data_IF_953607740143
#
_entry.id   IF_953607740143
#
_cell.length_a   1.000
_cell.length_b   1.000
_cell.length_c   1.000
_cell.angle_alpha   90.00
_cell.angle_beta   90.00
_cell.angle_gamma   90.00
#
_symmetry.space_group_name_H-M   'P 1'
#
loop_
_entity.id
_entity.type
_entity.pdbx_description
1 polymer ?
2 polymer ?
3 non-polymer ?
4 non-polymer ?
5 non-polymer ?
6 non-polymer ?
7 water ?
#
# COMPACT_ATOMS: atom_id res chain seq x y z
N UNK A 1 1.55 13.86 5.21
CA UNK A 1 2.94 13.47 5.38
C UNK A 1 3.71 14.60 6.09
N UNK A 2 4.32 14.28 7.23
CA UNK A 2 5.10 15.22 8.04
C UNK A 2 6.59 14.92 7.82
N UNK A 3 7.35 15.99 7.55
CA UNK A 3 8.81 15.94 7.37
C UNK A 3 9.32 15.18 6.17
N UNK A 4 8.50 15.09 5.10
CA UNK A 4 8.86 14.42 3.87
C UNK A 4 9.18 15.46 2.81
N UNK A 5 8.98 15.11 1.55
CA UNK A 5 9.22 16.02 0.44
C UNK A 5 8.14 15.81 -0.60
N UNK A 6 8.09 16.66 -1.63
CA UNK A 6 7.15 16.48 -2.73
C UNK A 6 7.62 15.23 -3.50
N UNK A 7 6.71 14.31 -3.81
CA UNK A 7 7.06 13.17 -4.64
C UNK A 7 7.09 13.73 -6.08
N UNK A 8 8.26 13.78 -6.79
CA UNK A 8 8.23 14.33 -8.16
C UNK A 8 7.15 13.66 -8.99
N UNK A 9 6.35 14.46 -9.71
CA UNK A 9 5.24 14.01 -10.55
C UNK A 9 5.65 12.79 -11.39
N UNK A 10 4.87 11.71 -11.25
CA UNK A 10 5.08 10.44 -11.96
C UNK A 10 5.96 9.45 -11.24
N UNK A 11 6.57 9.84 -10.09
CA UNK A 11 7.43 8.98 -9.29
C UNK A 11 6.64 8.21 -8.21
N UNK A 12 5.35 8.50 -8.02
CA UNK A 12 4.48 7.74 -7.13
C UNK A 12 3.26 7.37 -8.01
N UNK A 13 3.44 6.62 -9.15
CA UNK A 13 2.34 6.44 -10.11
C UNK A 13 1.22 5.49 -9.71
N UNK A 14 1.43 4.75 -8.61
CA UNK A 14 0.44 3.83 -8.03
C UNK A 14 -0.41 4.53 -6.96
N UNK A 15 -0.08 5.78 -6.61
CA UNK A 15 -0.82 6.47 -5.56
C UNK A 15 -2.26 6.75 -6.01
N UNK A 16 -3.22 6.45 -5.12
CA UNK A 16 -4.64 6.73 -5.43
C UNK A 16 -5.14 7.82 -4.54
N UNK A 17 -6.01 8.70 -5.10
CA UNK A 17 -6.70 9.72 -4.33
C UNK A 17 -8.16 9.27 -4.28
N UNK A 18 -8.70 9.06 -3.07
CA UNK A 18 -10.10 8.71 -2.92
C UNK A 18 -10.88 9.94 -2.56
N UNK A 19 -12.03 10.16 -3.22
CA UNK A 19 -12.91 11.32 -3.03
C UNK A 19 -14.34 10.85 -2.72
N UNK A 20 -15.08 11.62 -1.91
CA UNK A 20 -16.49 11.38 -1.64
C UNK A 20 -17.20 12.75 -1.78
N UNK A 21 -18.10 12.87 -2.76
CA UNK A 21 -18.79 14.11 -3.13
C UNK A 21 -17.74 15.15 -3.55
N UNK A 22 -16.67 14.69 -4.20
CA UNK A 22 -15.57 15.54 -4.67
C UNK A 22 -14.60 15.97 -3.58
N UNK A 23 -14.85 15.58 -2.30
CA UNK A 23 -14.00 15.93 -1.17
C UNK A 23 -12.96 14.82 -0.87
N UNK A 24 -11.71 15.24 -0.55
CA UNK A 24 -10.60 14.37 -0.21
C UNK A 24 -10.99 13.47 0.96
N UNK A 25 -10.87 12.15 0.77
CA UNK A 25 -11.21 11.20 1.81
C UNK A 25 -9.96 10.47 2.32
N UNK A 26 -9.26 9.76 1.42
CA UNK A 26 -8.15 8.90 1.77
C UNK A 26 -7.23 8.67 0.61
N UNK A 27 -6.16 7.96 0.90
CA UNK A 27 -5.24 7.47 -0.10
C UNK A 27 -5.60 6.04 -0.42
N UNK A 28 -4.86 5.47 -1.35
CA UNK A 28 -4.99 4.09 -1.78
C UNK A 28 -3.83 3.71 -2.66
N UNK A 29 -3.77 2.43 -3.07
CA UNK A 29 -2.71 1.92 -3.92
C UNK A 29 -3.32 1.12 -5.03
N UNK A 30 -2.97 1.46 -6.29
CA UNK A 30 -3.40 0.73 -7.46
C UNK A 30 -2.56 -0.57 -7.51
N UNK A 31 -3.18 -1.77 -7.57
CA UNK A 31 -2.36 -3.01 -7.61
C UNK A 31 -2.49 -3.72 -8.98
N UNK A 32 -3.44 -3.26 -9.82
CA UNK A 32 -3.65 -3.67 -11.22
C UNK A 32 -4.63 -2.65 -11.84
N UNK A 33 -5.11 -2.81 -13.09
CA UNK A 33 -6.00 -1.82 -13.74
C UNK A 33 -7.37 -1.63 -13.08
N UNK A 34 -7.82 -2.61 -12.29
CA UNK A 34 -9.16 -2.63 -11.69
C UNK A 34 -9.16 -2.51 -10.17
N UNK A 35 -8.09 -2.94 -9.51
CA UNK A 35 -8.13 -3.02 -8.05
C UNK A 35 -7.26 -2.02 -7.27
N UNK A 36 -7.85 -1.49 -6.18
CA UNK A 36 -7.21 -0.51 -5.32
C UNK A 36 -7.23 -1.04 -3.89
N UNK A 37 -6.07 -1.03 -3.21
CA UNK A 37 -5.99 -1.42 -1.80
C UNK A 37 -5.97 -0.12 -0.99
N UNK A 38 -6.81 -0.03 0.06
CA UNK A 38 -6.89 1.14 0.97
C UNK A 38 -7.10 0.64 2.41
N UNK A 39 -7.51 1.54 3.34
CA UNK A 39 -7.75 1.23 4.76
C UNK A 39 -9.25 1.14 4.99
N UNK A 40 -9.68 0.13 5.75
CA UNK A 40 -11.10 -0.06 6.08
C UNK A 40 -11.67 1.14 6.84
N UNK A 41 -10.86 1.78 7.73
CA UNK A 41 -11.35 2.89 8.54
C UNK A 41 -11.75 4.14 7.74
N UNK A 42 -11.31 4.23 6.47
CA UNK A 42 -11.67 5.32 5.54
C UNK A 42 -13.15 5.38 5.26
N UNK A 43 -13.87 4.26 5.47
CA UNK A 43 -15.29 4.10 5.12
C UNK A 43 -16.20 4.02 6.31
N UNK A 44 -15.70 4.22 7.54
CA UNK A 44 -16.54 4.17 8.74
C UNK A 44 -17.70 5.13 8.74
N UNK A 45 -17.53 6.30 8.12
CA UNK A 45 -18.52 7.39 8.14
C UNK A 45 -19.17 7.65 6.81
N UNK A 46 -18.98 6.77 5.80
CA UNK A 46 -19.59 6.92 4.48
C UNK A 46 -21.11 6.67 4.49
N UNK A 47 -21.88 7.61 3.94
CA UNK A 47 -23.33 7.49 3.78
C UNK A 47 -23.63 7.46 2.30
N UNK A 48 -22.86 8.23 1.49
CA UNK A 48 -23.00 8.30 0.03
C UNK A 48 -22.05 7.36 -0.71
N UNK A 49 -22.34 6.04 -0.61
CA UNK A 49 -21.56 4.96 -1.23
C UNK A 49 -21.42 5.08 -2.75
N UNK A 50 -22.40 5.71 -3.43
CA UNK A 50 -22.44 5.88 -4.89
C UNK A 50 -21.61 7.06 -5.38
N UNK A 51 -21.08 7.87 -4.46
CA UNK A 51 -20.29 9.06 -4.79
C UNK A 51 -18.83 8.88 -4.50
N UNK A 52 -18.37 7.62 -4.42
CA UNK A 52 -16.96 7.31 -4.19
C UNK A 52 -16.23 7.26 -5.51
N UNK A 53 -15.16 8.08 -5.63
CA UNK A 53 -14.31 8.18 -6.82
C UNK A 53 -12.86 7.89 -6.46
N UNK A 54 -12.17 7.11 -7.31
CA UNK A 54 -10.73 6.88 -7.20
C UNK A 54 -10.08 7.67 -8.36
N UNK A 55 -9.13 8.56 -8.02
CA UNK A 55 -8.42 9.32 -9.06
C UNK A 55 -6.98 8.77 -9.13
N UNK A 56 -6.55 8.38 -10.34
CA UNK A 56 -5.20 7.90 -10.61
C UNK A 56 -4.42 8.97 -11.38
N UNK A 57 -3.09 9.00 -11.22
CA UNK A 57 -2.20 9.94 -11.90
C UNK A 57 -2.32 11.36 -11.37
N UNK A 58 -2.87 11.48 -10.17
CA UNK A 58 -3.00 12.76 -9.49
C UNK A 58 -1.65 13.19 -8.96
N UNK A 59 -1.41 14.48 -8.99
CA UNK A 59 -0.18 15.05 -8.43
C UNK A 59 -0.52 16.31 -7.68
N UNK A 60 -0.99 17.34 -8.41
CA UNK A 60 -1.33 18.65 -7.85
C UNK A 60 -2.85 18.78 -7.80
N UNK A 61 -3.41 19.05 -6.61
CA UNK A 61 -4.86 19.19 -6.37
C UNK A 61 -5.45 20.51 -6.88
N UNK A 62 -4.61 21.51 -7.10
CA UNK A 62 -5.05 22.84 -7.51
C UNK A 62 -5.24 22.99 -9.03
N UNK A 63 -4.73 22.03 -9.81
CA UNK A 63 -4.80 22.08 -11.28
C UNK A 63 -5.05 20.72 -11.91
N UNK A 64 -5.73 20.73 -13.05
CA UNK A 64 -5.95 19.59 -13.91
C UNK A 64 -4.90 19.65 -15.06
N UNK A 65 -3.97 18.68 -15.12
CA UNK A 65 -2.96 18.67 -16.19
C UNK A 65 -3.22 17.67 -17.30
N UNK A 66 -4.28 16.85 -17.18
CA UNK A 66 -4.63 15.87 -18.20
C UNK A 66 -4.15 14.46 -17.95
N UNK A 67 -3.30 14.24 -16.93
CA UNK A 67 -2.83 12.90 -16.59
C UNK A 67 -3.73 12.18 -15.60
N UNK A 68 -4.68 12.90 -14.98
CA UNK A 68 -5.58 12.35 -13.96
C UNK A 68 -6.61 11.47 -14.65
N UNK A 69 -6.93 10.32 -14.06
CA UNK A 69 -7.98 9.42 -14.54
C UNK A 69 -8.86 9.11 -13.35
N UNK A 70 -10.16 9.34 -13.49
CA UNK A 70 -11.14 9.11 -12.42
C UNK A 70 -11.96 7.88 -12.73
N UNK A 71 -12.27 7.12 -11.69
CA UNK A 71 -13.12 5.95 -11.82
C UNK A 71 -14.06 5.91 -10.64
N UNK A 72 -15.29 5.47 -10.89
CA UNK A 72 -16.26 5.23 -9.84
C UNK A 72 -15.89 3.91 -9.14
N UNK A 73 -16.03 3.91 -7.83
CA UNK A 73 -15.74 2.69 -7.08
C UNK A 73 -17.03 1.85 -7.07
N UNK A 74 -16.99 0.66 -7.69
CA UNK A 74 -18.12 -0.28 -7.78
C UNK A 74 -18.29 -1.11 -6.51
N UNK A 75 -17.20 -1.33 -5.76
CA UNK A 75 -17.25 -2.17 -4.56
C UNK A 75 -16.19 -1.82 -3.55
N UNK A 76 -16.52 -1.88 -2.23
CA UNK A 76 -15.57 -1.67 -1.13
C UNK A 76 -15.65 -2.94 -0.29
N UNK A 77 -14.61 -3.77 -0.34
CA UNK A 77 -14.61 -5.05 0.37
C UNK A 77 -13.74 -4.94 1.63
N UNK A 78 -14.35 -5.28 2.77
CA UNK A 78 -13.73 -5.16 4.08
C UNK A 78 -13.78 -6.51 4.79
N UNK A 79 -12.69 -6.94 5.47
CA UNK A 79 -12.73 -8.24 6.16
C UNK A 79 -13.77 -8.23 7.27
N UNK A 80 -14.35 -9.41 7.51
CA UNK A 80 -15.38 -9.63 8.55
C UNK A 80 -14.82 -9.34 9.94
N UNK A 81 -13.51 -9.52 10.14
CA UNK A 81 -12.87 -9.31 11.44
C UNK A 81 -12.67 -7.83 11.81
N UNK A 82 -12.79 -6.91 10.85
CA UNK A 82 -12.64 -5.49 11.14
C UNK A 82 -13.86 -4.95 11.87
N UNK A 83 -13.61 -4.21 12.96
CA UNK A 83 -14.69 -3.61 13.75
C UNK A 83 -14.63 -2.07 13.56
N UNK A 84 -15.66 -1.42 12.96
CA UNK A 84 -15.62 0.07 12.83
C UNK A 84 -15.26 0.81 14.13
N UNK A 85 -14.41 1.82 14.01
CA UNK A 85 -13.94 2.63 15.11
C UNK A 85 -12.79 2.01 15.90
N UNK A 86 -12.30 0.81 15.51
CA UNK A 86 -11.18 0.10 16.16
C UNK A 86 -10.05 -0.01 15.16
N UNK A 87 -8.89 -0.52 15.59
CA UNK A 87 -7.70 -0.50 14.74
C UNK A 87 -7.35 -1.77 13.97
N UNK A 88 -7.74 -2.96 14.47
CA UNK A 88 -7.30 -4.21 13.84
C UNK A 88 -7.91 -4.48 12.47
N UNK A 89 -7.16 -5.16 11.59
CA UNK A 89 -7.57 -5.55 10.23
C UNK A 89 -7.95 -4.31 9.43
N UNK A 90 -7.07 -3.32 9.39
CA UNK A 90 -7.45 -2.09 8.71
C UNK A 90 -7.07 -2.12 7.22
N UNK A 91 -7.87 -2.84 6.44
CA UNK A 91 -7.65 -3.02 5.00
C UNK A 91 -9.01 -3.01 4.25
N UNK A 92 -9.02 -2.46 3.04
CA UNK A 92 -10.19 -2.43 2.18
C UNK A 92 -9.73 -2.73 0.74
N UNK A 93 -10.48 -3.56 0.04
CA UNK A 93 -10.20 -3.86 -1.36
C UNK A 93 -11.28 -3.21 -2.20
N UNK A 94 -10.89 -2.31 -3.10
CA UNK A 94 -11.79 -1.53 -3.92
C UNK A 94 -11.77 -1.94 -5.37
N UNK A 95 -12.95 -2.22 -5.93
CA UNK A 95 -13.12 -2.60 -7.33
C UNK A 95 -13.54 -1.38 -8.13
N UNK A 96 -12.79 -1.04 -9.19
CA UNK A 96 -13.18 0.11 -10.02
C UNK A 96 -14.20 -0.38 -11.05
N UNK A 97 -15.20 0.46 -11.40
CA UNK A 97 -16.26 0.10 -12.37
C UNK A 97 -15.69 -0.31 -13.73
N UNK A 98 -14.66 0.40 -14.18
CA UNK A 98 -13.95 0.12 -15.42
C UNK A 98 -12.46 0.23 -15.14
N UNK A 99 -11.59 -0.48 -15.90
CA UNK A 99 -10.15 -0.35 -15.65
C UNK A 99 -9.60 1.03 -15.98
N UNK A 100 -8.52 1.40 -15.31
CA UNK A 100 -7.79 2.61 -15.66
C UNK A 100 -6.86 2.18 -16.81
N UNK A 101 -6.38 3.16 -17.56
CA UNK A 101 -5.44 2.93 -18.66
C UNK A 101 -4.04 3.23 -18.10
N UNK A 102 -3.15 2.24 -18.18
CA UNK A 102 -1.79 2.45 -17.69
C UNK A 102 -1.04 3.39 -18.63
N UNK A 103 -0.35 4.40 -18.05
CA UNK A 103 0.43 5.41 -18.78
C UNK A 103 1.69 5.65 -17.93
N UNK A 104 2.59 6.59 -18.34
CA UNK A 104 3.78 6.95 -17.58
C UNK A 104 3.41 7.46 -16.17
N UNK A 105 2.17 7.94 -16.00
CA UNK A 105 1.72 8.52 -14.75
C UNK A 105 0.78 7.60 -13.95
N UNK A 106 0.36 6.46 -14.54
CA UNK A 106 -0.59 5.51 -13.93
C UNK A 106 -0.04 4.09 -14.04
N UNK A 107 0.48 3.55 -12.94
CA UNK A 107 1.16 2.24 -12.92
C UNK A 107 0.84 1.57 -11.60
N UNK A 108 0.47 0.27 -11.60
CA UNK A 108 0.21 -0.40 -10.30
C UNK A 108 1.48 -0.72 -9.52
N UNK A 109 1.33 -0.86 -8.20
CA UNK A 109 2.38 -1.30 -7.32
C UNK A 109 2.17 -2.81 -7.28
N UNK A 110 3.25 -3.62 -7.25
CA UNK A 110 3.09 -5.09 -7.20
C UNK A 110 2.58 -5.52 -5.84
N UNK A 111 1.48 -6.31 -5.81
CA UNK A 111 1.03 -6.98 -4.62
C UNK A 111 1.93 -8.24 -4.56
N UNK A 112 2.82 -8.38 -3.55
CA UNK A 112 3.70 -9.55 -3.55
C UNK A 112 3.01 -10.78 -3.00
N UNK A 113 3.63 -11.95 -3.22
CA UNK A 113 3.20 -13.22 -2.65
C UNK A 113 3.56 -13.17 -1.19
N UNK A 114 2.79 -13.85 -0.37
CA UNK A 114 2.93 -13.86 1.08
C UNK A 114 4.34 -14.25 1.60
N UNK A 115 4.87 -15.38 1.17
CA UNK A 115 6.15 -15.91 1.67
C UNK A 115 7.29 -14.97 1.35
N UNK A 116 7.37 -14.49 0.11
CA UNK A 116 8.35 -13.48 -0.33
C UNK A 116 8.24 -12.21 0.53
N UNK A 117 7.00 -11.77 0.78
CA UNK A 117 6.76 -10.57 1.59
C UNK A 117 7.20 -10.80 3.05
N UNK A 118 6.87 -11.95 3.62
CA UNK A 118 7.25 -12.28 5.01
C UNK A 118 8.75 -12.52 5.23
N UNK A 119 9.39 -13.27 4.31
CA UNK A 119 10.79 -13.68 4.41
C UNK A 119 11.78 -12.70 3.81
N UNK A 120 11.38 -11.91 2.78
CA UNK A 120 12.31 -10.99 2.14
C UNK A 120 11.96 -9.53 2.38
N UNK A 121 10.74 -9.10 1.97
CA UNK A 121 10.31 -7.69 2.06
C UNK A 121 10.24 -7.17 3.47
N UNK A 122 9.78 -8.02 4.44
CA UNK A 122 9.68 -7.63 5.85
C UNK A 122 11.02 -7.14 6.48
N UNK A 123 12.16 -7.51 5.85
CA UNK A 123 13.54 -7.20 6.28
C UNK A 123 14.21 -6.11 5.46
N UNK A 124 13.49 -5.50 4.49
CA UNK A 124 14.04 -4.31 3.81
C UNK A 124 13.66 -3.20 4.82
N UNK A 125 14.67 -2.59 5.42
CA UNK A 125 14.49 -1.61 6.49
C UNK A 125 13.68 -0.39 6.08
N UNK A 126 14.05 0.28 4.99
CA UNK A 126 13.38 1.50 4.57
C UNK A 126 12.37 1.23 3.47
N UNK A 127 11.25 1.96 3.53
CA UNK A 127 10.17 1.92 2.58
C UNK A 127 9.57 3.31 2.51
N UNK A 128 8.92 3.63 1.39
CA UNK A 128 8.30 4.92 1.14
C UNK A 128 6.82 4.95 1.50
N UNK A 129 6.39 6.03 2.15
CA UNK A 129 5.00 6.29 2.52
C UNK A 129 4.60 7.63 1.87
N UNK A 130 3.39 7.72 1.31
CA UNK A 130 2.97 8.91 0.57
C UNK A 130 1.51 9.29 0.74
N UNK A 131 1.19 10.51 0.39
CA UNK A 131 -0.18 11.02 0.43
C UNK A 131 -0.30 12.52 0.40
N UNK A 132 -1.57 13.00 0.32
CA UNK A 132 -1.90 14.42 0.40
C UNK A 132 -2.42 14.75 1.81
N UNK A 133 -1.93 14.06 2.83
CA UNK A 133 -2.33 14.32 4.21
C UNK A 133 -1.69 15.56 4.80
N UNK A 134 -1.93 15.75 6.10
CA UNK A 134 -1.44 16.88 6.90
C UNK A 134 0.08 17.03 6.79
N UNK A 135 0.54 18.27 6.63
CA UNK A 135 1.99 18.53 6.59
C UNK A 135 2.49 18.65 8.02
N UNK A 136 1.56 18.82 8.96
CA UNK A 136 1.83 18.94 10.39
C UNK A 136 0.67 18.37 11.14
N UNK A 137 0.93 17.89 12.37
CA UNK A 137 -0.18 17.47 13.23
C UNK A 137 -0.99 18.75 13.50
N UNK A 138 -2.32 18.67 13.28
CA UNK A 138 -3.31 19.73 13.44
C UNK A 138 -3.04 20.90 12.49
N UNK A 139 -2.39 20.57 11.36
CA UNK A 139 -2.03 21.51 10.31
C UNK A 139 -2.74 21.23 9.00
N UNK A 140 -2.50 22.08 8.00
CA UNK A 140 -3.09 22.00 6.67
C UNK A 140 -2.63 20.73 5.90
N UNK A 141 -3.47 20.25 4.97
CA UNK A 141 -3.14 19.07 4.16
C UNK A 141 -2.35 19.55 2.95
N UNK A 142 -1.63 18.63 2.28
CA UNK A 142 -0.80 18.99 1.12
C UNK A 142 -1.56 19.17 -0.20
N UNK A 143 -1.13 20.11 -1.06
CA UNK A 143 -1.70 20.34 -2.41
C UNK A 143 -0.97 19.48 -3.46
N UNK A 144 0.28 19.11 -3.18
CA UNK A 144 1.10 18.24 -4.04
C UNK A 144 1.40 16.99 -3.25
N UNK A 145 1.42 15.86 -3.95
CA UNK A 145 1.66 14.55 -3.35
C UNK A 145 3.01 14.51 -2.64
N UNK A 146 3.01 14.10 -1.36
CA UNK A 146 4.20 14.06 -0.54
C UNK A 146 4.63 12.65 -0.32
N UNK A 147 5.94 12.44 -0.12
CA UNK A 147 6.53 11.12 0.09
C UNK A 147 7.57 11.20 1.22
N UNK A 148 7.69 10.15 2.01
CA UNK A 148 8.60 10.04 3.15
C UNK A 148 9.21 8.64 3.20
N UNK A 149 10.53 8.56 3.46
CA UNK A 149 11.22 7.27 3.62
C UNK A 149 11.21 6.95 5.10
N UNK A 150 10.69 5.77 5.48
CA UNK A 150 10.60 5.37 6.88
C UNK A 150 11.25 4.02 7.17
N UNK A 151 11.92 3.84 8.32
CA UNK A 151 12.44 2.51 8.65
C UNK A 151 11.38 1.68 9.39
N UNK A 152 11.37 0.37 9.16
CA UNK A 152 10.43 -0.55 9.79
C UNK A 152 11.02 -1.08 11.11
N UNK A 153 10.18 -1.32 12.10
CA UNK A 153 10.64 -1.88 13.38
C UNK A 153 9.93 -3.18 13.65
N UNK A 154 10.58 -4.06 14.43
CA UNK A 154 9.99 -5.30 14.96
C UNK A 154 9.08 -4.80 16.07
N UNK A 155 7.90 -5.40 16.21
CA UNK A 155 6.87 -4.97 17.17
C UNK A 155 7.39 -4.87 18.63
N UNK A 156 8.25 -5.79 19.08
CA UNK A 156 8.84 -5.77 20.42
C UNK A 156 9.68 -4.50 20.60
N UNK A 157 10.48 -4.13 19.57
CA UNK A 157 11.30 -2.93 19.55
C UNK A 157 10.44 -1.67 19.52
N UNK A 158 9.32 -1.70 18.76
CA UNK A 158 8.40 -0.57 18.67
C UNK A 158 7.81 -0.27 20.02
N UNK A 159 7.35 -1.32 20.73
CA UNK A 159 6.78 -1.24 22.06
C UNK A 159 7.77 -0.73 23.11
N UNK A 160 9.04 -1.16 23.04
CA UNK A 160 10.06 -0.72 23.99
C UNK A 160 10.46 0.73 23.76
N UNK A 161 10.53 1.16 22.48
CA UNK A 161 10.93 2.54 22.12
C UNK A 161 9.79 3.56 22.17
N UNK A 162 8.57 3.13 22.53
CA UNK A 162 7.42 4.02 22.59
C UNK A 162 7.07 4.40 24.02
N UNK A 163 6.67 5.67 24.19
CA UNK A 163 6.19 6.22 25.45
C UNK A 163 4.91 5.47 25.80
N UNK A 164 4.79 4.99 27.04
CA UNK A 164 3.61 4.24 27.47
C UNK A 164 2.44 5.18 27.63
N UNK A 165 1.33 4.90 26.92
CA UNK A 165 0.10 5.70 26.93
C UNK A 165 -1.10 4.82 27.28
N UNK A 166 -1.91 5.29 28.22
CA UNK A 166 -3.09 4.58 28.71
C UNK A 166 -4.17 4.44 27.66
N UNK A 167 -4.78 3.23 27.59
CA UNK A 167 -5.83 2.86 26.62
C UNK A 167 -5.33 2.85 25.14
N UNK A 168 -3.99 2.85 24.90
CA UNK A 168 -3.38 2.76 23.57
C UNK A 168 -3.71 1.39 22.94
N UNK A 169 -4.12 1.31 21.64
CA UNK A 169 -4.47 0.01 21.07
C UNK A 169 -3.28 -0.91 20.97
N UNK A 170 -3.55 -2.22 20.98
CA UNK A 170 -2.54 -3.25 20.83
C UNK A 170 -2.00 -3.24 19.38
N UNK A 171 -0.72 -3.56 19.23
CA UNK A 171 -0.08 -3.69 17.92
C UNK A 171 -0.09 -5.19 17.67
N UNK A 172 -1.02 -5.64 16.82
CA UNK A 172 -1.24 -7.05 16.55
C UNK A 172 -0.30 -7.54 15.46
N UNK A 173 -0.43 -8.84 15.11
CA UNK A 173 0.32 -9.49 14.04
C UNK A 173 -0.14 -8.95 12.67
N UNK A 174 -1.24 -8.18 12.63
CA UNK A 174 -1.82 -7.60 11.41
C UNK A 174 -1.39 -6.15 11.21
N UNK A 175 -0.35 -5.74 11.93
CA UNK A 175 0.18 -4.37 11.90
C UNK A 175 1.69 -4.41 12.01
N UNK A 176 2.34 -3.29 11.72
CA UNK A 176 3.76 -3.11 11.99
C UNK A 176 4.01 -1.63 12.21
N UNK A 177 5.06 -1.29 12.96
CA UNK A 177 5.49 0.09 13.17
C UNK A 177 6.54 0.44 12.17
N UNK A 178 6.56 1.69 11.75
CA UNK A 178 7.58 2.30 10.91
C UNK A 178 7.58 3.81 11.18
N UNK A 179 8.75 4.39 11.14
CA UNK A 179 8.93 5.81 11.32
C UNK A 179 10.01 6.20 12.30
N UNK A 180 9.77 7.33 13.00
CA UNK A 180 10.69 7.93 13.95
C UNK A 180 9.97 8.32 15.24
N UNK A 181 10.67 8.17 16.37
CA UNK A 181 10.10 8.53 17.68
C UNK A 181 10.47 9.98 18.11
N UNK A 182 11.23 10.71 17.30
CA UNK A 182 11.73 12.04 17.64
C UNK A 182 10.81 13.21 17.24
N UNK A 183 9.61 12.93 16.71
CA UNK A 183 8.63 13.95 16.34
C UNK A 183 8.87 14.69 15.04
N UNK A 184 9.78 14.21 14.22
CA UNK A 184 10.15 14.90 12.99
C UNK A 184 9.46 14.41 11.71
N UNK A 185 9.21 13.09 11.60
CA UNK A 185 8.76 12.47 10.35
C UNK A 185 7.74 11.36 10.58
N UNK A 186 6.61 11.42 9.87
CA UNK A 186 5.52 10.44 9.98
C UNK A 186 4.46 10.64 8.89
N UNK A 187 3.57 9.66 8.71
CA UNK A 187 2.37 9.78 7.88
C UNK A 187 1.29 10.32 8.84
N UNK A 188 0.17 10.85 8.32
CA UNK A 188 -0.89 11.42 9.15
C UNK A 188 -2.24 10.87 8.72
N UNK A 189 -3.33 11.24 9.44
CA UNK A 189 -4.68 10.77 9.18
C UNK A 189 -5.14 10.98 7.72
N UNK A 190 -4.78 12.10 7.10
CA UNK A 190 -5.14 12.37 5.70
C UNK A 190 -4.43 11.47 4.70
N UNK A 191 -3.36 10.76 5.16
CA UNK A 191 -2.61 9.80 4.32
C UNK A 191 -3.19 8.38 4.44
N UNK A 192 -4.15 8.17 5.38
CA UNK A 192 -4.84 6.89 5.64
C UNK A 192 -5.19 6.18 4.34
N UNK A 193 -4.92 4.87 4.27
CA UNK A 193 -5.21 4.06 3.09
C UNK A 193 -4.10 4.03 2.06
N UNK A 194 -3.19 5.01 2.16
CA UNK A 194 -2.07 5.17 1.25
C UNK A 194 -1.00 4.08 1.38
N UNK A 195 -0.16 3.97 0.33
CA UNK A 195 0.89 2.93 0.33
C UNK A 195 2.08 3.11 1.25
N UNK A 196 2.62 1.98 1.68
CA UNK A 196 3.91 1.82 2.34
C UNK A 196 4.55 0.88 1.30
N UNK A 197 5.43 1.42 0.45
CA UNK A 197 6.01 0.70 -0.68
C UNK A 197 7.47 0.33 -0.44
N UNK A 198 7.82 -0.93 -0.67
CA UNK A 198 9.15 -1.53 -0.47
C UNK A 198 9.89 -1.92 -1.75
N UNK A 199 11.11 -1.44 -1.88
CA UNK A 199 11.97 -1.72 -3.03
C UNK A 199 12.78 -3.01 -2.85
N UNK A 200 12.78 -3.87 -3.87
CA UNK A 200 13.56 -5.09 -3.85
C UNK A 200 13.97 -5.45 -5.23
N UNK A 201 15.29 -5.40 -5.47
CA UNK A 201 15.94 -5.79 -6.74
C UNK A 201 15.29 -5.13 -7.98
N UNK A 202 15.15 -3.81 -7.91
CA UNK A 202 14.65 -2.97 -8.99
C UNK A 202 13.14 -2.87 -9.11
N UNK A 203 12.38 -3.45 -8.15
CA UNK A 203 10.91 -3.43 -8.22
C UNK A 203 10.31 -3.01 -6.89
N UNK A 204 9.20 -2.25 -6.94
CA UNK A 204 8.50 -1.79 -5.74
C UNK A 204 7.30 -2.69 -5.45
N UNK A 205 7.04 -2.95 -4.14
CA UNK A 205 5.99 -3.86 -3.69
C UNK A 205 5.16 -3.25 -2.60
N UNK A 206 3.89 -3.67 -2.48
CA UNK A 206 3.01 -3.19 -1.42
C UNK A 206 3.22 -4.01 -0.15
N UNK A 207 3.67 -3.33 0.95
CA UNK A 207 3.89 -4.04 2.22
C UNK A 207 3.05 -3.51 3.38
N UNK A 208 2.55 -2.28 3.26
CA UNK A 208 1.76 -1.70 4.33
C UNK A 208 0.75 -0.69 3.83
N UNK A 209 -0.16 -0.29 4.71
CA UNK A 209 -1.20 0.69 4.44
C UNK A 209 -1.15 1.69 5.58
N UNK A 210 -1.19 3.00 5.28
CA UNK A 210 -1.23 4.04 6.33
C UNK A 210 -2.48 3.73 7.17
N UNK A 211 -2.28 3.45 8.44
CA UNK A 211 -3.38 3.04 9.28
C UNK A 211 -3.67 3.95 10.48
N UNK A 212 -2.79 3.97 11.47
CA UNK A 212 -3.01 4.76 12.69
C UNK A 212 -1.70 5.12 13.38
N UNK A 213 -1.83 5.93 14.43
CA UNK A 213 -0.75 6.39 15.30
C UNK A 213 -1.33 7.33 16.34
N UNK A 214 -0.54 7.64 17.38
CA UNK A 214 -0.84 8.62 18.43
C UNK A 214 -0.49 9.98 17.83
N UNK A 215 -1.50 10.75 17.47
CA UNK A 215 -1.33 12.02 16.76
C UNK A 215 -0.54 11.74 15.50
N UNK A 216 0.20 12.75 15.01
CA UNK A 216 1.05 12.65 13.81
C UNK A 216 2.42 13.18 14.16
N UNK A 217 3.48 12.35 14.01
CA UNK A 217 4.89 12.69 14.35
C UNK A 217 4.98 13.11 15.83
N UNK A 218 4.32 12.33 16.70
CA UNK A 218 4.36 12.61 18.14
C UNK A 218 5.63 12.01 18.73
N UNK A 219 6.36 12.80 19.53
CA UNK A 219 7.56 12.36 20.25
C UNK A 219 7.19 11.14 21.09
N UNK A 220 7.97 10.08 20.94
CA UNK A 220 7.76 8.82 21.65
C UNK A 220 6.86 7.84 20.96
N UNK A 221 6.47 8.13 19.70
CA UNK A 221 5.54 7.26 18.95
C UNK A 221 5.92 7.08 17.50
N UNK A 222 5.48 5.96 16.93
CA UNK A 222 5.76 5.56 15.55
C UNK A 222 4.45 5.45 14.79
N UNK A 223 4.54 5.51 13.45
CA UNK A 223 3.37 5.30 12.62
C UNK A 223 3.07 3.81 12.62
N UNK A 224 1.78 3.44 12.68
CA UNK A 224 1.37 2.04 12.66
C UNK A 224 0.69 1.78 11.29
N UNK A 225 1.11 0.68 10.63
CA UNK A 225 0.69 0.29 9.29
C UNK A 225 0.06 -1.08 9.25
N UNK A 226 -0.94 -1.30 8.37
CA UNK A 226 -1.56 -2.63 8.18
C UNK A 226 -0.52 -3.56 7.56
N UNK A 227 -0.34 -4.74 8.13
CA UNK A 227 0.66 -5.69 7.60
C UNK A 227 -0.03 -6.47 6.47
N UNK A 228 0.14 -5.97 5.24
CA UNK A 228 -0.48 -6.48 4.00
C UNK A 228 -0.20 -7.99 3.73
N UNK A 229 1.00 -8.50 4.07
CA UNK A 229 1.37 -9.91 3.88
C UNK A 229 0.37 -10.89 4.50
N UNK A 230 -0.33 -10.47 5.57
CA UNK A 230 -1.35 -11.29 6.22
C UNK A 230 -2.65 -11.40 5.40
N UNK A 231 -2.80 -10.57 4.35
CA UNK A 231 -4.00 -10.50 3.51
C UNK A 231 -3.87 -10.92 2.05
N UNK A 232 -2.67 -11.32 1.60
CA UNK A 232 -2.42 -11.72 0.19
C UNK A 232 -3.46 -12.71 -0.37
N UNK A 233 -3.66 -13.84 0.30
CA UNK A 233 -4.62 -14.87 -0.17
C UNK A 233 -6.06 -14.36 -0.15
N UNK A 234 -6.42 -13.59 0.88
CA UNK A 234 -7.73 -13.01 1.03
C UNK A 234 -8.01 -12.04 -0.15
N UNK A 235 -7.00 -11.24 -0.51
CA UNK A 235 -7.10 -10.30 -1.63
C UNK A 235 -7.19 -11.03 -2.97
N UNK A 236 -6.35 -12.07 -3.16
CA UNK A 236 -6.31 -12.83 -4.42
C UNK A 236 -7.61 -13.52 -4.74
N UNK A 237 -8.22 -14.12 -3.72
CA UNK A 237 -9.50 -14.81 -3.85
C UNK A 237 -10.59 -13.80 -4.26
N UNK A 238 -10.66 -12.65 -3.56
CA UNK A 238 -11.66 -11.63 -3.87
C UNK A 238 -11.53 -11.03 -5.26
N UNK A 239 -10.29 -10.84 -5.74
CA UNK A 239 -10.02 -10.33 -7.08
C UNK A 239 -10.53 -11.24 -8.18
N UNK A 240 -10.75 -12.54 -7.84
CA UNK A 240 -11.30 -13.57 -8.71
C UNK A 240 -12.81 -13.66 -8.64
N UNK A 241 -13.45 -12.93 -7.70
CA UNK A 241 -14.90 -13.01 -7.51
C UNK A 241 -15.66 -12.07 -8.43
N UNK A 242 -16.96 -12.34 -8.62
CA UNK A 242 -17.85 -11.47 -9.36
C UNK A 242 -18.33 -10.40 -8.40
N UNK A 243 -18.57 -9.14 -8.83
CA UNK A 243 -19.12 -8.15 -7.90
C UNK A 243 -20.56 -8.48 -7.48
N UNK A 244 -20.99 -7.88 -6.38
CA UNK A 244 -22.32 -8.10 -5.83
C UNK A 244 -23.01 -6.75 -5.70
N UNK A 245 -24.38 -6.68 -5.81
CA UNK A 245 -25.07 -5.38 -5.68
C UNK A 245 -24.80 -4.76 -4.32
N UNK A 246 -24.76 -3.45 -4.28
CA UNK A 246 -24.39 -2.73 -3.08
C UNK A 246 -22.89 -2.54 -3.08
N UNK A 247 -22.43 -1.33 -2.84
CA UNK A 247 -21.01 -1.01 -2.85
C UNK A 247 -20.24 -1.73 -1.72
N UNK A 248 -20.68 -1.57 -0.48
CA UNK A 248 -20.01 -2.21 0.64
C UNK A 248 -20.27 -3.73 0.69
N UNK A 249 -19.19 -4.49 0.86
CA UNK A 249 -19.24 -5.93 1.05
C UNK A 249 -18.30 -6.33 2.19
N UNK A 250 -18.85 -7.05 3.19
CA UNK A 250 -18.05 -7.62 4.28
C UNK A 250 -17.73 -9.06 3.85
N UNK A 251 -16.44 -9.40 3.73
CA UNK A 251 -16.03 -10.75 3.29
C UNK A 251 -15.36 -11.50 4.42
N UNK A 252 -15.60 -12.82 4.55
CA UNK A 252 -14.97 -13.55 5.67
C UNK A 252 -13.44 -13.53 5.61
N UNK A 253 -12.84 -13.28 6.79
CA UNK A 253 -11.40 -13.32 6.97
C UNK A 253 -11.20 -14.34 8.11
N UNK A 254 -10.30 -15.37 7.97
CA UNK A 254 -9.37 -15.67 6.85
C UNK A 254 -10.11 -15.99 5.53
N UNK B 1 14.57 -31.23 0.92
CA UNK B 1 15.48 -30.10 1.13
C UNK B 1 14.81 -28.71 0.96
N UNK B 2 15.32 -27.67 1.63
CA UNK B 2 14.73 -26.33 1.54
C UNK B 2 15.71 -25.35 0.87
N UNK B 3 15.24 -24.66 -0.20
CA UNK B 3 16.05 -23.71 -0.98
C UNK B 3 15.55 -22.27 -0.86
N UNK B 4 14.22 -22.02 -1.06
CA UNK B 4 13.64 -20.67 -1.00
C UNK B 4 13.88 -19.96 0.31
N UNK B 5 14.03 -20.70 1.44
CA UNK B 5 14.31 -20.12 2.75
C UNK B 5 15.63 -19.31 2.74
N UNK B 6 16.58 -19.72 1.89
CA UNK B 6 17.89 -19.11 1.79
C UNK B 6 17.98 -18.15 0.62
N UNK B 7 18.01 -16.83 0.95
CA UNK B 7 18.15 -15.71 0.01
C UNK B 7 17.15 -15.81 -1.18
N UNK B 8 15.88 -16.10 -0.85
CA UNK B 8 14.79 -16.21 -1.81
C UNK B 8 15.14 -17.18 -2.96
N UNK B 9 16.01 -18.16 -2.67
CA UNK B 9 16.51 -19.17 -3.60
C UNK B 9 17.24 -18.61 -4.80
N UNK B 10 17.76 -17.39 -4.67
CA UNK B 10 18.39 -16.60 -5.73
C UNK B 10 17.40 -15.87 -6.66
N UNK B 11 16.09 -16.06 -6.45
CA UNK B 11 15.03 -15.46 -7.29
C UNK B 11 14.93 -13.95 -7.18
N UNK B 12 14.69 -13.29 -8.31
CA UNK B 12 14.57 -11.83 -8.33
C UNK B 12 13.22 -11.42 -7.70
N UNK B 13 12.20 -12.24 -7.95
CA UNK B 13 10.85 -12.01 -7.45
C UNK B 13 10.37 -13.17 -6.56
N UNK B 14 9.66 -14.15 -7.10
CA UNK B 14 9.08 -15.25 -6.33
C UNK B 14 9.80 -16.57 -6.44
N UNK B 15 9.85 -17.31 -5.33
CA UNK B 15 10.54 -18.62 -5.25
C UNK B 15 9.59 -19.73 -4.89
N UNK B 16 9.70 -20.86 -5.58
CA UNK B 16 8.93 -22.07 -5.30
C UNK B 16 9.86 -23.27 -5.12
N UNK B 17 9.65 -24.02 -4.02
CA UNK B 17 10.39 -25.24 -3.70
C UNK B 17 9.70 -26.46 -4.31
N UNK B 18 10.50 -27.38 -4.88
CA UNK B 18 9.99 -28.63 -5.48
C UNK B 18 10.69 -29.85 -4.85
N UNK B 19 10.26 -31.08 -5.15
CA UNK B 19 10.88 -32.28 -4.56
C UNK B 19 12.40 -32.31 -4.78
N UNK B 20 13.13 -32.67 -3.74
CA UNK B 20 14.59 -32.71 -3.77
C UNK B 20 15.22 -31.33 -3.77
N UNK B 21 16.29 -31.15 -4.56
CA UNK B 21 16.95 -29.83 -4.62
C UNK B 21 16.42 -28.96 -5.77
N UNK B 22 15.22 -29.26 -6.29
CA UNK B 22 14.62 -28.47 -7.37
C UNK B 22 14.01 -27.16 -6.82
N UNK B 23 14.26 -26.08 -7.53
CA UNK B 23 13.79 -24.74 -7.19
C UNK B 23 13.28 -24.09 -8.47
N UNK B 24 12.10 -23.48 -8.40
CA UNK B 24 11.56 -22.72 -9.53
C UNK B 24 11.32 -21.27 -9.16
N UNK B 25 11.94 -20.33 -9.89
CA UNK B 25 11.67 -18.91 -9.69
C UNK B 25 10.49 -18.54 -10.58
N UNK B 26 9.68 -17.60 -10.09
CA UNK B 26 8.53 -17.11 -10.82
C UNK B 26 8.52 -15.58 -10.79
N UNK B 27 7.65 -14.99 -11.62
CA UNK B 27 7.54 -13.55 -11.75
C UNK B 27 6.09 -13.20 -11.60
N UNK B 28 5.83 -11.94 -11.26
CA UNK B 28 4.51 -11.33 -11.16
C UNK B 28 3.98 -11.24 -12.60
N UNK B 29 2.66 -11.10 -12.79
CA UNK B 29 2.03 -10.91 -14.11
C UNK B 29 2.63 -9.61 -14.76
N UNK B 30 2.79 -9.61 -16.08
CA UNK B 30 3.43 -8.48 -16.76
C UNK B 30 4.95 -8.66 -16.82
N UNK B 31 5.46 -9.83 -16.39
CA UNK B 31 6.90 -10.19 -16.42
C UNK B 31 7.05 -11.64 -16.90
N UNK B 32 8.23 -11.96 -17.42
CA UNK B 32 8.61 -13.32 -17.79
C UNK B 32 9.97 -13.65 -17.20
N UNK B 33 10.19 -14.92 -16.92
CA UNK B 33 11.44 -15.40 -16.36
C UNK B 33 12.52 -15.53 -17.48
N UNK B 34 13.73 -14.99 -17.23
CA UNK B 34 14.82 -15.10 -18.23
C UNK B 34 15.41 -16.51 -18.16
N UNK B 35 16.14 -16.92 -19.20
CA UNK B 35 16.77 -18.26 -19.26
C UNK B 35 17.76 -18.52 -18.12
N UNK B 36 18.20 -17.48 -17.38
CA UNK B 36 19.08 -17.72 -16.21
C UNK B 36 18.27 -18.41 -15.09
N UNK B 37 16.94 -18.37 -15.23
CA UNK B 37 16.00 -18.98 -14.29
C UNK B 37 15.80 -18.24 -12.99
N UNK B 38 16.32 -16.99 -12.87
CA UNK B 38 16.21 -16.19 -11.64
C UNK B 38 15.63 -14.80 -11.89
N UNK B 39 15.97 -14.21 -13.06
CA UNK B 39 15.61 -12.85 -13.45
C UNK B 39 14.26 -12.73 -14.09
N UNK B 40 13.66 -11.57 -13.90
CA UNK B 40 12.34 -11.27 -14.45
C UNK B 40 12.50 -10.07 -15.36
N UNK B 41 11.87 -10.14 -16.52
CA UNK B 41 11.90 -9.05 -17.47
C UNK B 41 10.47 -8.67 -17.82
N UNK B 42 10.17 -7.37 -18.02
CA UNK B 42 8.78 -7.00 -18.35
C UNK B 42 8.35 -7.53 -19.71
N UNK B 43 7.06 -7.90 -19.80
CA UNK B 43 6.43 -8.37 -21.04
C UNK B 43 5.49 -7.28 -21.57
N UNK B 44 5.28 -6.23 -20.75
CA UNK B 44 4.36 -5.13 -21.04
C UNK B 44 5.07 -3.78 -20.91
N UNK B 45 4.44 -2.73 -21.42
CA UNK B 45 4.98 -1.38 -21.36
C UNK B 45 4.99 -0.85 -19.91
N UNK B 46 3.95 -1.15 -19.11
CA UNK B 46 3.85 -0.62 -17.74
C UNK B 46 3.78 -1.75 -16.68
N UNK B 47 4.87 -2.51 -16.48
CA UNK B 47 4.82 -3.56 -15.46
C UNK B 47 4.68 -2.93 -14.07
N UNK B 48 4.10 -3.68 -13.14
CA UNK B 48 3.92 -3.22 -11.78
C UNK B 48 5.29 -2.93 -11.10
N UNK B 49 5.31 -1.96 -10.19
CA UNK B 49 6.47 -1.66 -9.37
C UNK B 49 7.66 -1.02 -10.04
N UNK B 50 7.48 -0.51 -11.25
CA UNK B 50 8.52 0.19 -12.00
C UNK B 50 8.03 1.59 -12.35
N UNK B 51 8.93 2.58 -12.24
CA UNK B 51 8.59 3.99 -12.47
C UNK B 51 9.01 4.42 -13.88
N UNK B 52 8.06 4.54 -14.84
CA UNK B 52 8.43 4.87 -16.23
C UNK B 52 9.34 6.07 -16.45
N UNK B 53 9.09 7.21 -15.78
CA UNK B 53 9.94 8.39 -15.98
C UNK B 53 11.39 8.12 -15.53
N UNK B 54 11.60 7.23 -14.53
CA UNK B 54 12.93 6.85 -14.05
C UNK B 54 13.51 5.77 -14.96
N UNK B 55 12.70 4.78 -15.40
CA UNK B 55 13.11 3.71 -16.31
C UNK B 55 13.53 4.26 -17.68
N UNK B 56 12.81 5.29 -18.18
CA UNK B 56 13.08 5.89 -19.50
C UNK B 56 14.30 6.84 -19.49
N UNK B 57 14.73 7.33 -18.31
CA UNK B 57 15.89 8.22 -18.18
C UNK B 57 17.05 7.61 -17.37
X LIG C 1 -1.90 7.56 10.64
X LIG C 1 -7.66 3.41 12.25
X LIG C 1 0.15 8.24 11.90
X LIG C 1 -3.56 8.74 12.51
X LIG C 1 -2.18 8.77 12.67
X LIG C 1 -7.87 1.99 12.18
X LIG C 1 -9.49 9.01 10.39
X LIG C 1 -9.81 9.59 11.59
X LIG C 1 -4.12 8.08 11.41
X LIG C 1 -3.27 7.50 10.47
X LIG C 1 -11.41 8.92 6.60
X LIG C 1 -4.55 6.37 18.71
X LIG C 1 -10.08 9.26 6.71
X LIG C 1 -6.29 7.56 14.64
X LIG C 1 -6.64 7.34 13.32
X LIG C 1 -7.09 6.09 12.97
X LIG C 1 -7.19 5.09 13.92
X LIG C 1 -6.88 5.33 15.25
X LIG C 1 -6.41 6.58 15.62
X LIG C 1 -7.47 3.77 13.63
X LIG C 1 -6.45 8.44 12.27
X LIG C 1 -5.50 7.97 11.26
X LIG C 1 -7.81 8.72 11.71
X LIG C 1 -1.33 8.21 11.73
X LIG C 1 -8.23 8.46 10.48
X LIG C 1 -8.75 9.39 12.41
X LIG C 1 -5.79 8.76 14.99
X LIG C 1 -6.07 6.93 16.92
X LIG C 1 -5.71 5.91 17.91
X LIG C 1 -6.91 5.68 18.74
X LIG C 1 -10.19 8.98 9.10
X LIG C 1 0.87 7.54 11.11
X LIG C 1 0.66 8.94 12.93
X LIG C 1 -9.46 9.28 7.94
X LIG C 1 -12.15 8.60 7.72
X LIG C 1 -11.55 8.63 8.98
X LIG C 1 -12.38 8.25 10.16
X LIG C 1 -12.76 6.98 10.25
X LIG C 1 -12.70 9.11 11.01
X LIG C 1 -1.29 7.08 9.87
X LIG C 1 -8.52 3.95 11.85
X LIG C 1 -6.79 3.67 11.64
X LIG C 1 -4.13 9.26 13.26
X LIG C 1 -1.84 9.22 13.60
X LIG C 1 -8.56 1.68 11.40
X LIG C 1 -8.26 1.61 13.12
X LIG C 1 -6.93 1.47 12.00
X LIG C 1 -10.68 10.16 11.90
X LIG C 1 -3.67 7.01 9.59
X LIG C 1 -11.88 8.87 5.62
X LIG C 1 -3.65 6.47 18.12
X LIG C 1 -4.75 7.33 19.17
X LIG C 1 -4.31 5.67 19.51
X LIG C 1 -9.51 9.57 5.83
X LIG C 1 -7.33 5.95 11.92
X LIG C 1 -7.05 4.54 15.98
X LIG C 1 -6.11 9.39 12.66
X LIG C 1 -5.85 7.52 10.42
X LIG C 1 -8.69 9.68 13.38
X LIG C 1 -5.42 4.97 17.42
X LIG C 1 -7.64 5.02 18.26
X LIG C 1 -7.43 6.62 18.95
X LIG C 1 -6.68 5.24 19.70
X LIG C 1 1.87 7.56 11.22
X LIG C 1 0.12 9.51 13.57
X LIG C 1 -8.40 9.54 8.01
X LIG C 1 -13.21 8.34 7.64
X LIG C 1 -12.51 6.29 9.56
X LIG C 1 -13.34 6.64 11.02
X LIG C 1 1.66 8.98 13.11
X LIG D 1 -4.15 17.63 -10.75
X LIG E 1 -16.25 4.40 -14.39
X LIG E 1 -15.41 4.55 -15.57
X LIG E 1 -17.41 3.57 -14.77
X LIG E 1 -15.53 3.79 -13.30
X LIG E 1 -16.65 5.75 -13.99
X LIG F 1 -20.60 10.63 2.88
X LIG F 1 -20.41 9.37 2.24
X LIG F 1 -20.86 11.61 1.88
X LIG F 1 -19.41 11.01 3.64
X LIG F 1 -21.74 10.55 3.76
X LIG G 1 2.66 3.32 19.33
X LIG G 1 1.96 2.51 18.36
X LIG G 1 1.86 4.51 19.60
X LIG G 1 4.02 3.65 18.77
X LIG G 1 2.73 2.51 20.58
X LIG H 1 -2.70 -8.85 -9.42
X LIG H 1 -1.73 -9.03 -10.55
X LIG H 1 -3.99 -9.41 -9.83
X LIG H 1 -2.21 -9.47 -8.19
X LIG H 1 -2.84 -7.45 -9.14
X LIG I 1 -18.34 -0.11 6.89
X LIG I 1 -17.28 -0.76 7.59
X LIG I 1 -19.07 0.88 7.77
X LIG I 1 -20.07 1.57 7.01
X LIG I 1 -19.73 0.21 8.95
X LIG I 1 -19.99 1.15 9.98
X LIG J 1 8.84 6.88 -5.64
X LIG J 1 8.37 5.64 -5.14
X LIG J 1 10.30 7.16 -5.32
X LIG J 1 11.18 6.34 -6.09
X LIG J 1 10.61 8.62 -5.53
X LIG J 1 9.84 9.44 -4.66
#
# INVERSE_FOLDING_TARGET
IVGGKVCPKGECPWQVLLLVNGAQLCGGTLINTIWVVSAAHCFDKIKNWRNLIAVLGEHDLSEHDGDEQSRRVAQVIIPSTYVPGTTNHDIALLRLHQPVVLTDHVVPLCLPERTFSERTLAFVRFSLVSGWGQLLDRGATALELMVLNVPRLMTQDCLQQSRKVGDSPNITEYMFCAGYSDGSKDSCKGDSGGPHATHYRGTWYLTGIVSWGQGCATVGHFGVYTRVSQYIEWLQKLMRSEPRPGVLLRAPFP
QLICVNENGGCEQYCSDHTGTKRSCRCHEGYSLLADGVSCTPTVEYPCGKIPILEKR
4K1 C13 C18 C17 C16 C15 C19 C21 C22 C11 C12 C34 C27 C33 C1 C2 C3 C4 C5 C6 O7 C8 N9 C10 C14 N20 N23 F24 O25 C26 C28 C29 N30 N31 C32 C35 C36 C37 N38 O39 H45 H49 H48 H47 H46 H52 H51 H50 H53 H44 H67 H58 H56 H57 H66 H40 H41 H42 H43 H54 H55 H61 H59 H60 H62 H64 H65 H68 H70 H69 H1
CA CA
SO4 S O1 O2 O3 O4
SO4 S O1 O2 O3 O4
SO4 S O1 O2 O3 O4
SO4 S O1 O2 O3 O4
GOL C1 O1 C2 O2 C3 O3
GOL C1 O1 C2 O2 C3 O3
#
